data_IF_311961202613
#
_entry.id   IF_311961202613
#
_cell.length_a   1.000
_cell.length_b   1.000
_cell.length_c   1.000
_cell.angle_alpha   90.00
_cell.angle_beta   90.00
_cell.angle_gamma   90.00
#
_symmetry.space_group_name_H-M   'P 1'
#
loop_
_entity.id
_entity.type
_entity.pdbx_description
1 polymer ?
#
# COMPACT_ATOMS: atom_id res chain seq x y z
N UNK A 1 -17.89 -14.43 -12.27
CA UNK A 1 -16.80 -13.96 -12.05
C UNK A 1 -15.45 -14.81 -11.71
N UNK A 2 -14.39 -14.88 -12.09
CA UNK A 2 -13.41 -15.17 -11.68
C UNK A 2 -12.74 -15.20 -10.36
N UNK A 3 -12.53 -15.80 -9.51
CA UNK A 3 -11.50 -15.47 -8.10
C UNK A 3 -10.37 -14.97 -8.19
N UNK A 4 -10.10 -15.02 -9.36
CA UNK A 4 -8.90 -13.90 -9.58
C UNK A 4 -8.95 -12.74 -10.17
N UNK A 5 -9.54 -12.31 -10.93
CA UNK A 5 -10.80 -11.11 -11.60
C UNK A 5 -10.89 -10.56 -10.12
N UNK A 6 -11.59 -11.46 -9.06
CA UNK A 6 -11.70 -10.77 -7.78
C UNK A 6 -10.56 -9.99 -6.97
N UNK A 7 -9.33 -11.06 -6.65
CA UNK A 7 -8.45 -10.91 -6.28
C UNK A 7 -7.76 -9.66 -6.59
N UNK A 8 -7.56 -9.62 -8.32
CA UNK A 8 -7.16 -8.31 -8.65
C UNK A 8 -7.30 -7.40 -8.77
N UNK A 9 -8.92 -6.78 -8.28
CA UNK A 9 -9.58 -5.94 -8.12
C UNK A 9 -9.56 -5.45 -6.40
N UNK A 10 -9.75 -6.45 -5.56
CA UNK A 10 -9.24 -6.14 -4.58
C UNK A 10 -7.56 -5.34 -4.07
N UNK A 11 -6.88 -5.46 -4.85
CA UNK A 11 -5.71 -4.63 -4.90
C UNK A 11 -5.46 -3.37 -5.65
N UNK A 12 -6.06 -3.25 -6.51
CA UNK A 12 -6.51 -1.98 -7.14
C UNK A 12 -7.28 -0.91 -6.24
N UNK A 13 -8.41 -1.29 -5.81
CA UNK A 13 -9.50 -0.60 -5.06
C UNK A 13 -8.64 -0.18 -3.70
N UNK A 14 -7.45 -1.07 -2.92
CA UNK A 14 -6.76 -1.04 -1.73
C UNK A 14 -5.69 0.46 -1.96
N UNK A 15 -4.81 -0.32 -3.34
CA UNK A 15 -4.20 1.10 -3.94
C UNK A 15 -4.94 2.66 -4.23
N UNK A 16 -6.07 2.78 -4.69
CA UNK A 16 -6.60 3.49 -4.51
C UNK A 16 -6.93 4.55 -3.37
N UNK A 17 -7.60 3.83 -2.14
CA UNK A 17 -7.61 3.95 -1.21
C UNK A 17 -6.94 4.56 -0.03
N UNK A 18 -5.24 3.93 -0.26
CA UNK A 18 -4.14 4.63 0.13
C UNK A 18 -3.88 5.84 -0.49
N UNK A 19 -4.07 6.06 -2.03
CA UNK A 19 -3.69 6.91 -2.98
C UNK A 19 -4.41 8.61 -2.28
N UNK A 20 -6.01 8.09 -2.29
CA UNK A 20 -7.08 9.05 -1.53
C UNK A 20 -6.74 9.48 -0.15
N UNK A 21 -5.72 9.14 0.46
CA UNK A 21 -5.55 9.64 1.77
C UNK A 21 -4.28 10.31 1.94
N UNK A 22 -4.53 11.73 2.06
CA UNK A 22 -3.59 12.88 2.31
C UNK A 22 -2.42 12.74 3.28
N UNK A 23 -2.35 11.77 4.48
CA UNK A 23 -1.80 11.64 5.49
C UNK A 23 -0.66 10.50 4.87
N UNK A 24 -1.44 9.26 4.42
CA UNK A 24 -0.34 8.61 3.67
C UNK A 24 0.22 9.31 2.47
N UNK A 25 -0.47 9.91 1.18
CA UNK A 25 0.24 10.94 0.68
C UNK A 25 1.74 11.38 0.95
N UNK A 26 1.25 12.43 1.72
CA UNK A 26 2.35 13.18 2.79
C UNK A 26 3.48 12.31 2.85
N UNK A 27 3.38 11.27 3.87
CA UNK A 27 4.12 9.90 4.33
C UNK A 27 4.84 9.21 3.07
N UNK A 28 4.26 9.20 2.23
CA UNK A 28 5.09 8.56 0.79
C UNK A 28 6.49 9.44 0.37
N UNK A 29 6.19 10.97 0.65
CA UNK A 29 7.02 12.18 0.22
C UNK A 29 7.03 11.56 -1.17
N UNK A 30 6.54 11.77 -2.33
CA UNK A 30 6.64 11.87 -3.72
C UNK A 30 7.32 13.30 -4.19
N UNK A 31 8.16 12.66 -5.33
CA UNK A 31 8.77 14.10 -6.13
C UNK A 31 7.83 14.77 -6.87
N UNK A 32 8.22 16.08 -6.40
CA UNK A 32 7.15 17.15 -7.12
C UNK A 32 7.33 17.13 -8.75
N UNK A 33 6.11 16.91 -9.45
CA UNK A 33 6.55 16.09 -10.91
C UNK A 33 6.80 18.23 -11.35
N UNK A 34 7.68 17.68 -12.59
CA UNK A 34 8.06 19.34 -13.59
C UNK A 34 6.63 19.56 -14.58
N UNK A 35 6.21 18.67 -14.77
CA UNK A 35 5.15 18.51 -15.65
C UNK A 35 3.26 18.84 -14.95
N UNK A 36 2.18 19.62 -15.33
CA UNK A 36 1.63 19.55 -14.35
C UNK A 36 0.27 18.98 -14.51
N UNK A 37 0.44 18.34 -15.66
CA UNK A 37 -0.23 17.23 -16.28
C UNK A 37 -0.61 15.60 -15.87
N UNK A 38 0.90 15.45 -14.45
CA UNK A 38 0.95 14.45 -14.10
C UNK A 38 0.51 14.60 -12.63
N UNK A 39 -0.26 14.05 -11.97
CA UNK A 39 -0.79 14.14 -10.71
C UNK A 39 0.36 13.59 -9.64
N UNK A 40 0.16 13.75 -8.75
CA UNK A 40 0.80 13.37 -7.37
C UNK A 40 0.45 12.17 -7.35
N UNK A 41 -0.82 10.97 -7.89
CA UNK A 41 -1.19 9.98 -7.75
C UNK A 41 -0.25 9.06 -8.83
N UNK A 42 -0.49 9.80 -10.15
CA UNK A 42 0.56 9.40 -11.10
C UNK A 42 1.78 9.26 -10.75
N UNK A 43 2.53 10.18 -10.22
CA UNK A 43 3.88 10.36 -9.35
C UNK A 43 4.20 8.70 -8.74
N UNK A 44 3.04 8.40 -7.24
CA UNK A 44 3.29 7.27 -6.85
C UNK A 44 2.95 5.85 -7.93
N UNK A 45 2.08 5.93 -8.56
CA UNK A 45 1.90 4.98 -9.64
C UNK A 45 3.46 4.63 -9.90
N UNK A 46 3.90 5.84 -10.45
CA UNK A 46 5.00 5.55 -11.78
C UNK A 46 4.45 5.52 -13.17
N UNK A 47 5.14 5.43 -14.14
CA UNK A 47 4.62 5.10 -15.42
C UNK A 47 5.49 6.24 -16.55
N UNK A 48 5.16 6.07 -17.63
CA UNK A 48 6.02 6.66 -18.85
C UNK A 48 4.83 7.57 -19.52
N UNK A 49 5.14 8.95 -19.98
CA UNK A 49 4.48 9.75 -20.92
C UNK A 49 5.15 10.18 -21.42
N UNK A 50 4.30 10.82 -22.52
CA UNK A 50 4.87 11.28 -23.85
C UNK A 50 4.42 13.07 -23.88
N UNK A 51 5.43 13.73 -23.39
CA UNK A 51 5.02 15.64 -22.74
C UNK A 51 5.82 16.11 -23.56
N UNK A 52 4.91 17.06 -24.78
CA UNK A 52 6.03 17.93 -25.74
C UNK A 52 6.65 17.18 -26.45
N UNK A 53 6.24 16.05 -27.17
CA UNK A 53 7.40 14.57 -27.33
C UNK A 53 8.42 14.29 -27.22
N UNK A 54 8.79 14.44 -25.88
CA UNK A 54 9.67 13.67 -24.90
C UNK A 54 9.17 12.72 -24.10
N UNK A 55 9.76 11.91 -23.90
CA UNK A 55 9.46 11.12 -22.60
C UNK A 55 9.68 11.54 -21.62
N UNK A 56 8.86 10.96 -20.56
CA UNK A 56 9.39 11.59 -19.07
C UNK A 56 8.88 9.81 -18.37
N UNK A 57 9.70 9.66 -17.74
CA UNK A 57 9.58 8.41 -17.03
C UNK A 57 9.71 8.60 -15.59
N UNK A 58 8.78 8.38 -14.71
CA UNK A 58 8.76 7.88 -13.46
C UNK A 58 9.01 6.18 -12.85
N UNK A 59 9.36 5.46 -11.83
CA UNK A 59 9.67 4.74 -10.99
C UNK A 59 8.37 4.45 -10.22
N UNK A 60 7.69 5.64 -9.62
CA UNK A 60 6.72 4.97 -8.79
C UNK A 60 7.19 4.49 -6.73
N UNK A 61 6.10 4.62 -6.57
CA UNK A 61 6.38 4.21 -4.92
C UNK A 61 5.17 3.10 -4.96
N UNK A 62 4.44 3.11 -5.29
CA UNK A 62 3.22 2.05 -4.46
C UNK A 62 2.74 1.02 -6.07
N UNK A 63 3.24 0.00 -5.45
CA UNK A 63 2.91 -1.06 -6.03
C UNK A 63 2.19 -2.25 -6.43
N UNK A 64 1.33 -3.06 -7.27
CA UNK A 64 0.24 -4.41 -7.01
C UNK A 64 1.36 -5.37 -6.77
N UNK A 65 2.66 -5.53 -7.28
CA UNK A 65 3.45 -6.65 -7.21
C UNK A 65 4.67 -6.66 -5.89
N UNK A 66 5.41 -7.74 -5.80
CA UNK A 66 6.33 -7.48 -4.83
C UNK A 66 7.70 -6.24 -5.56
N UNK A 67 7.68 -5.77 -5.68
CA UNK A 67 8.71 -4.24 -6.00
C UNK A 67 9.87 -4.20 -5.32
N UNK A 68 10.76 -5.36 -5.87
CA UNK A 68 12.09 -5.53 -5.10
C UNK A 68 12.61 -5.29 -6.60
N UNK A 69 13.31 -4.21 -6.89
CA UNK A 69 14.25 -3.68 -7.98
C UNK A 69 15.40 -4.18 -7.47
N UNK A 70 16.55 -5.12 -8.08
CA UNK A 70 17.75 -4.39 -7.80
C UNK A 70 18.43 -3.25 -7.65
N UNK A 71 18.15 -2.56 -8.36
CA UNK A 71 18.61 -1.60 -9.00
C UNK A 71 17.54 -0.20 -8.65
N UNK A 72 17.45 -0.16 -7.09
CA UNK A 72 16.53 1.13 -6.51
C UNK A 72 17.77 1.89 -6.60
N UNK A 73 17.84 3.27 -7.40
CA UNK A 73 18.81 4.27 -7.61
C UNK A 73 18.39 5.06 -6.39
N UNK A 74 16.78 5.83 -6.40
CA UNK A 74 16.40 6.79 -5.42
C UNK A 74 15.77 6.10 -3.79
N UNK A 75 16.83 6.60 -3.01
CA UNK A 75 16.26 6.62 -1.30
C UNK A 75 14.30 7.32 -1.22
N UNK A 76 13.41 6.22 -1.20
CA UNK A 76 12.63 6.71 -1.27
C UNK A 76 11.72 5.81 -0.21
N UNK A 77 10.56 5.68 -0.15
CA UNK A 77 9.21 4.51 0.91
C UNK A 77 8.71 4.14 -0.14
N UNK A 78 8.33 3.11 0.02
CA UNK A 78 7.57 2.11 -1.19
C UNK A 78 6.45 1.41 -0.12
N UNK A 79 5.54 0.96 -1.29
CA UNK A 79 4.65 0.38 -0.88
C UNK A 79 4.13 -0.54 -1.67
N UNK A 80 3.98 -2.09 -1.28
CA UNK A 80 3.11 -2.64 -2.45
C UNK A 80 1.97 -3.64 -2.03
N UNK A 81 0.83 -3.54 -2.65
CA UNK A 81 -0.30 -4.49 -2.04
C UNK A 81 -0.35 -5.56 -2.69
N UNK A 82 -0.19 -7.10 -2.32
CA UNK A 82 -0.72 -7.99 -2.86
C UNK A 82 -1.26 -9.29 -2.40
N UNK A 83 -2.18 -10.12 -2.82
CA UNK A 83 -3.08 -11.02 -2.61
C UNK A 83 -3.13 -12.05 -2.53
N UNK A 84 -3.00 -13.19 -1.47
CA UNK A 84 -2.78 -14.48 -1.86
C UNK A 84 -4.47 -15.20 -1.63
N UNK A 85 -4.80 -16.20 -1.99
CA UNK A 85 -5.82 -17.53 -2.44
C UNK A 85 -5.23 -18.39 -1.31
N UNK A 86 -5.53 -18.23 -0.07
CA UNK A 86 -4.97 -19.04 1.05
C UNK A 86 -6.09 -20.59 1.04
N UNK A 87 -7.25 -20.49 0.81
CA UNK A 87 -8.35 -21.37 0.86
C UNK A 87 -9.65 -21.59 0.17
N UNK A 88 -10.63 -22.54 -0.58
CA UNK A 88 -11.57 -22.31 -1.04
C UNK A 88 -12.23 -23.17 0.24
N UNK A 89 -13.15 -22.73 0.72
CA UNK A 89 -14.07 -23.65 1.31
C UNK A 89 -15.32 -23.92 1.07
N UNK A 90 -15.66 -25.16 0.46
CA UNK A 90 -16.67 -25.58 0.72
C UNK A 90 -17.68 -25.41 -0.80
N UNK A 91 -16.84 -24.65 -1.39
CA UNK A 91 -17.86 -24.13 -2.79
C UNK A 91 -18.29 -22.68 -2.29
N UNK A 92 -18.49 -22.03 -1.32
CA UNK A 92 -19.35 -21.05 -0.34
C UNK A 92 -18.64 -19.78 -0.37
N UNK A 93 -17.37 -19.82 0.35
CA UNK A 93 -16.78 -18.97 0.72
C UNK A 93 -15.51 -19.39 0.01
N UNK A 94 -14.53 -18.27 -0.17
CA UNK A 94 -12.79 -18.06 -0.41
C UNK A 94 -12.22 -16.79 0.15
N UNK A 95 -11.42 -17.54 1.38
CA UNK A 95 -10.43 -16.61 2.32
C UNK A 95 -9.40 -16.34 1.41
N UNK A 96 -9.21 -14.93 1.16
CA UNK A 96 -7.81 -14.52 0.56
C UNK A 96 -7.42 -13.89 1.71
N UNK A 97 -5.62 -13.54 1.42
CA UNK A 97 -5.11 -12.84 2.62
C UNK A 97 -4.61 -11.14 1.66
N UNK A 98 -4.96 -10.66 2.49
CA UNK A 98 -4.14 -9.31 1.49
C UNK A 98 -2.63 -8.92 2.33
N UNK A 99 -1.63 -8.53 1.84
CA UNK A 99 -0.17 -8.01 1.80
C UNK A 99 -0.46 -6.98 1.36
N UNK A 100 -0.07 -5.94 2.67
CA UNK A 100 0.65 -4.59 2.54
C UNK A 100 1.58 -4.73 3.09
N UNK A 101 2.84 -4.50 2.55
CA UNK A 101 4.24 -4.43 2.51
C UNK A 101 4.65 -3.05 2.92
N UNK A 102 5.18 -1.99 3.70
CA UNK A 102 5.99 -0.79 3.73
C UNK A 102 6.93 -0.91 3.86
N UNK A 103 8.18 -0.31 2.98
CA UNK A 103 9.37 -0.57 3.09
C UNK A 103 9.98 0.99 2.89
N UNK A 104 11.46 1.60 3.81
CA UNK A 104 11.45 2.78 3.17
C UNK A 104 12.92 2.71 3.50
N UNK A 105 14.32 3.25 2.87
CA UNK A 105 15.71 3.48 3.14
C UNK A 105 16.25 3.75 4.32
N UNK A 106 17.11 3.33 4.97
CA UNK A 106 16.99 3.05 6.25
C UNK A 106 17.30 4.48 7.17
N UNK A 107 17.74 5.46 6.40
CA UNK A 107 18.12 7.12 6.04
C UNK A 107 16.87 7.59 6.61
N UNK A 108 15.96 7.09 5.98
CA UNK A 108 14.53 7.89 5.84
C UNK A 108 12.90 7.19 7.08
N UNK A 109 13.68 6.42 7.86
CA UNK A 109 12.82 5.52 8.71
C UNK A 109 12.12 6.65 10.06
N UNK A 110 13.23 7.44 10.28
CA UNK A 110 13.38 8.39 11.27
C UNK A 110 12.77 9.47 10.70
N UNK A 111 11.20 9.79 11.10
CA UNK A 111 10.61 11.47 10.99
C UNK A 111 12.05 12.54 12.22
N UNK A 112 12.51 13.56 11.06
CA UNK A 112 13.47 14.07 12.28
C UNK A 112 12.92 15.74 11.73
N UNK A 113 13.77 16.52 11.87
CA UNK A 113 12.98 18.45 12.17
C UNK A 113 13.30 18.96 10.88
N UNK A 114 14.29 18.19 9.97
CA UNK A 114 14.53 18.21 8.61
C UNK A 114 14.13 17.22 7.72
N UNK A 115 13.29 16.92 7.93
CA UNK A 115 12.93 15.26 7.10
C UNK A 115 11.57 15.96 6.19
N UNK A 116 11.18 15.06 5.00
CA UNK A 116 10.06 15.38 4.34
C UNK A 116 9.16 14.46 4.44
N UNK A 117 8.18 14.26 5.31
CA UNK A 117 7.45 15.52 6.03
C UNK A 117 8.28 15.47 7.30
N UNK A 118 8.25 16.47 7.81
CA UNK A 118 8.65 16.97 8.89
C UNK A 118 8.06 16.74 10.14
N UNK A 119 8.40 17.07 11.15
CA UNK A 119 7.42 16.87 13.00
C UNK A 119 6.49 17.01 12.76
N UNK A 120 6.30 18.67 12.22
CA UNK A 120 5.11 19.30 12.31
C UNK A 120 3.84 18.65 12.00
N UNK A 121 4.10 17.99 10.37
CA UNK A 121 3.08 17.61 9.50
C UNK A 121 2.71 16.38 10.32
N UNK A 122 3.58 15.51 10.54
CA UNK A 122 3.35 14.19 11.89
C UNK A 122 2.28 14.36 12.71
N UNK A 123 2.66 15.74 13.70
CA UNK A 123 1.91 15.99 14.87
C UNK A 123 0.34 16.47 14.21
N UNK A 124 0.34 16.87 13.29
CA UNK A 124 -0.67 17.75 12.59
C UNK A 124 -1.60 16.36 11.99
N UNK A 125 -0.99 15.43 11.78
CA UNK A 125 -1.32 13.69 11.67
C UNK A 125 -2.05 13.39 12.89
N UNK A 126 -1.56 13.96 13.97
CA UNK A 126 -2.31 13.40 15.42
C UNK A 126 -1.01 12.27 15.84
N UNK A 127 -0.01 12.29 15.50
CA UNK A 127 0.93 11.09 15.79
C UNK A 127 2.12 12.15 17.27
N UNK A 128 2.10 11.57 18.08
CA UNK A 128 3.46 12.07 19.43
C UNK A 128 4.35 11.89 18.20
N UNK A 129 5.49 12.37 17.95
CA UNK A 129 6.99 11.94 17.88
C UNK A 129 7.87 12.78 18.68
N UNK A 130 7.52 14.02 19.80
CA UNK A 130 8.40 14.39 20.61
C UNK A 130 9.33 15.37 20.17
N UNK A 131 10.05 16.26 21.17
CA UNK A 131 10.15 17.65 20.60
C UNK A 131 11.62 17.50 19.74
N UNK A 132 12.85 16.07 19.67
CA UNK A 132 13.06 15.64 19.17
C UNK A 132 13.55 14.13 17.92
N UNK A 133 12.21 14.48 17.62
CA UNK A 133 12.07 13.57 16.53
C UNK A 133 12.11 12.19 16.47
N UNK A 134 11.66 11.30 17.39
CA UNK A 134 11.49 10.17 17.21
C UNK A 134 10.48 9.24 16.61
N UNK A 135 9.61 9.94 15.62
CA UNK A 135 8.96 9.69 14.87
C UNK A 135 9.30 8.36 13.43
N UNK A 136 8.65 7.11 13.75
CA UNK A 136 9.09 5.90 12.58
C UNK A 136 8.04 5.95 11.67
N UNK A 137 8.68 6.57 10.45
CA UNK A 137 7.68 6.62 9.14
C UNK A 137 6.89 5.03 9.19
N UNK A 138 7.60 3.86 9.01
CA UNK A 138 6.99 2.79 9.24
C UNK A 138 5.98 2.69 9.45
N UNK A 139 6.00 2.92 11.16
CA UNK A 139 5.10 2.66 12.37
C UNK A 139 3.82 3.18 11.93
N UNK A 140 4.41 4.87 11.62
CA UNK A 140 3.30 5.95 11.29
C UNK A 140 1.91 5.92 9.98
N UNK A 141 2.95 5.14 8.82
CA UNK A 141 2.57 4.51 7.63
C UNK A 141 1.68 3.20 7.86
N UNK A 142 2.08 2.24 8.53
CA UNK A 142 1.44 1.07 8.94
C UNK A 142 -0.26 1.24 9.59
N UNK A 143 0.63 2.74 10.80
CA UNK A 143 -0.87 2.59 11.31
C UNK A 143 -1.95 3.64 10.68
N UNK A 144 -1.61 4.55 9.54
CA UNK A 144 -2.48 5.29 8.18
C UNK A 144 -3.06 3.90 7.98
N UNK A 145 -2.66 2.95 7.10
CA UNK A 145 -3.05 1.97 6.62
C UNK A 145 -3.81 0.92 7.10
N UNK A 146 -3.76 0.79 8.18
CA UNK A 146 -4.51 0.08 9.19
C UNK A 146 -5.99 1.03 9.35
N UNK A 147 -5.81 2.03 9.44
CA UNK A 147 -7.03 3.25 9.57
C UNK A 147 -8.19 2.70 8.41
N UNK A 148 -7.35 2.80 7.22
CA UNK A 148 -7.85 2.98 5.79
C UNK A 148 -8.68 1.76 5.70
N UNK A 149 -7.98 0.64 5.83
CA UNK A 149 -8.42 -1.04 5.45
C UNK A 149 -9.10 -1.04 6.60
N UNK A 150 -8.71 -1.40 8.28
CA UNK A 150 -9.27 -2.06 9.38
C UNK A 150 -10.66 -1.44 9.86
N UNK A 151 -12.39 -1.88 9.90
CA UNK A 151 -13.17 -0.81 10.34
C UNK A 151 -13.83 0.15 9.28
N UNK A 152 -13.54 -0.26 8.12
CA UNK A 152 -13.61 0.61 6.90
C UNK A 152 -15.13 -0.09 6.48
N UNK A 153 -16.53 -0.18 6.85
CA UNK A 153 -17.32 -0.96 6.22
C UNK A 153 -17.99 -0.60 4.92
N UNK A 154 -17.54 0.59 4.43
CA UNK A 154 -17.36 1.10 2.88
C UNK A 154 -16.57 0.75 2.32
N UNK A 155 -15.87 -0.53 2.17
CA UNK A 155 -14.64 -0.97 1.41
C UNK A 155 -15.96 -1.97 0.49
N UNK A 156 -16.62 -1.39 -0.82
CA UNK A 156 -17.42 -2.08 -1.56
C UNK A 156 -17.08 -3.59 -2.16
N UNK A 157 -17.20 -4.41 -2.55
CA UNK A 157 -16.54 -5.22 -3.14
C UNK A 157 -15.80 -6.23 -3.04
N UNK A 158 -14.99 -5.67 -1.63
CA UNK A 158 -13.72 -6.61 -1.14
C UNK A 158 -14.14 -7.80 -0.05
N UNK A 159 -15.55 -7.33 0.83
CA UNK A 159 -15.95 -8.35 1.17
C UNK A 159 -15.49 -7.97 2.68
N UNK A 160 -15.59 -8.99 3.79
CA UNK A 160 -15.47 -8.35 5.29
C UNK A 160 -13.26 -8.59 5.67
N UNK A 161 -13.02 -7.67 5.81
CA UNK A 161 -11.77 -7.65 5.94
C UNK A 161 -11.46 -7.44 7.60
N UNK A 162 -10.46 -8.49 7.71
CA UNK A 162 -9.82 -7.62 9.56
C UNK A 162 -8.92 -8.00 9.65
N UNK A 163 -8.18 -7.39 10.19
CA UNK A 163 -6.36 -7.93 10.76
C UNK A 163 -6.21 -9.51 11.03
N UNK A 164 -5.23 -9.94 10.34
CA UNK A 164 -4.86 -11.36 10.65
C UNK A 164 -4.82 -11.78 12.26
N UNK A 165 -5.13 -13.13 12.92
CA UNK A 165 -5.18 -13.43 14.24
C UNK A 165 -3.32 -13.44 14.52
N UNK A 166 -2.98 -14.15 13.43
CA UNK A 166 -1.35 -14.15 13.89
C UNK A 166 -0.50 -13.74 13.23
N UNK A 167 0.42 -12.54 13.33
CA UNK A 167 1.64 -12.15 12.29
C UNK A 167 0.71 -10.95 11.64
N UNK A 168 -0.31 -10.55 11.75
CA UNK A 168 -1.19 -8.78 11.58
C UNK A 168 0.17 -8.22 11.23
N UNK A 169 1.33 -7.77 11.93
CA UNK A 169 2.45 -7.32 11.18
C UNK A 169 3.76 -7.62 11.53
N UNK A 170 4.42 -7.63 10.32
CA UNK A 170 5.88 -8.68 10.96
C UNK A 170 6.60 -7.63 9.78
N UNK A 171 7.66 -7.72 10.80
CA UNK A 171 9.20 -7.08 9.54
C UNK A 171 9.49 -7.44 8.22
N UNK A 172 9.61 -6.87 7.79
CA UNK A 172 9.93 -6.69 5.83
C UNK A 172 10.93 -5.72 5.39
N UNK A 173 12.06 -6.63 5.05
CA UNK A 173 13.33 -6.06 4.89
C UNK A 173 13.52 -6.57 3.28
N UNK A 174 13.68 -6.00 2.28
CA UNK A 174 13.64 -6.12 0.79
C UNK A 174 15.30 -6.51 0.74
N UNK A 175 15.84 -5.73 1.30
CA UNK A 175 17.54 -5.49 1.37
C UNK A 175 18.57 -4.84 2.73
N UNK A 176 19.40 -4.89 2.38
CA UNK A 176 19.92 -4.36 4.06
C UNK A 176 20.19 -3.14 3.97
N UNK A 177 19.46 -2.21 3.05
CA UNK A 177 19.57 -0.80 3.25
C UNK A 177 18.01 -0.29 3.59
N UNK A 178 16.89 -1.13 3.09
CA UNK A 178 15.87 -1.39 3.27
C UNK A 178 14.93 -1.77 4.99
N UNK A 179 14.58 -0.85 5.44
CA UNK A 179 13.78 -1.26 6.59
C UNK A 179 12.10 -1.01 6.01
N UNK A 180 11.37 -1.92 6.89
CA UNK A 180 10.10 -2.05 6.71
C UNK A 180 9.10 -3.04 7.40
N UNK A 181 7.86 -2.29 7.17
CA UNK A 181 7.10 -3.73 7.77
C UNK A 181 5.90 -4.57 6.95
N UNK A 182 5.39 -5.74 7.04
CA UNK A 182 4.11 -5.71 5.99
C UNK A 182 2.72 -6.06 7.07
N UNK A 183 1.44 -5.92 6.61
CA UNK A 183 0.64 -6.17 7.37
C UNK A 183 -0.03 -7.01 6.14
N UNK A 184 -0.71 -7.84 7.39
CA UNK A 184 -1.35 -9.09 6.72
C UNK A 184 -3.16 -8.94 7.41
N UNK A 185 -4.22 -8.59 6.31
CA UNK A 185 -5.23 -9.27 6.42
C UNK A 185 -5.74 -10.40 6.30
N UNK A 186 -6.98 -10.72 6.71
CA UNK A 186 -7.42 -11.84 6.41
C UNK A 186 -9.13 -11.26 5.51
N UNK A 187 -9.39 -11.76 4.27
CA UNK A 187 -10.50 -11.42 3.75
C UNK A 187 -11.53 -12.47 3.05
N UNK A 188 -12.53 -12.36 3.79
CA UNK A 188 -13.67 -13.57 3.39
C UNK A 188 -14.81 -12.89 2.50
N UNK A 189 -15.19 -13.43 1.43
CA UNK A 189 -15.96 -13.47 0.54
C UNK A 189 -17.10 -14.65 0.20
N UNK A 190 -18.50 -14.37 -0.60
CA UNK A 190 -18.78 -15.50 -1.27
C UNK A 190 -18.28 -15.60 -2.19
N UNK A 191 -18.25 -16.84 -3.04
CA UNK A 191 -17.93 -17.49 -4.15
C UNK A 191 -18.89 -17.57 -5.05
N UNK A 192 -18.74 -16.44 -5.98
CA UNK A 192 -19.22 -16.19 -6.58
C UNK A 192 -18.93 -17.33 -8.06
N UNK A 193 -18.07 -18.00 -8.07
CA UNK A 193 -17.88 -18.93 -8.65
C UNK A 193 -18.44 -20.31 -9.01
N UNK A 194 -19.35 -20.64 -7.87
CA UNK A 194 -20.10 -22.03 -7.55
C UNK A 194 -21.17 -21.80 -7.85
N UNK A 195 -21.84 -20.33 -8.87
CA UNK A 195 -23.38 -20.48 -9.31
C UNK A 195 -23.57 -20.47 -10.85
N UNK A 196 -22.25 -21.23 -11.03
CA UNK A 196 -22.32 -22.21 -12.71
C UNK A 196 -22.42 -23.32 -12.27
N UNK A 197 -23.51 -23.74 -11.45
CA UNK A 197 -23.98 -25.28 -11.62
C UNK A 197 -24.61 -24.89 -13.33
N UNK A 198 -23.97 -25.85 -14.09
CA UNK A 198 -24.37 -26.15 -15.85
C UNK A 198 -25.57 -26.14 -15.66
N UNK A 199 -26.91 -26.20 -16.06
CA UNK A 199 -28.18 -26.88 -16.90
C UNK A 199 -27.51 -27.93 -17.94
N UNK A 200 -27.42 -29.05 -17.35
CA UNK A 200 -27.47 -30.06 -18.54
C UNK A 200 -28.36 -31.31 -17.99
#
# INVERSE_FOLDING_TARGET
MSNLYTASNYKSTIINLLLDNDDFVLLMAPSASPHKQISTKDVLLGGTWLIDGKKYEEQGQVFDYDFVDDTIIDEKTFVFVDSKIDDIDRNSFIDFNLYVCVFTAKSLVKVAGDSNPSIYDVEEMGYNVGSYGYGNRIDILCDIIDRIINKNDNIKGIGNIKPAPKGFCKNYSPNNKYYGKCLTYSISNYNDGADNCEYY
#
